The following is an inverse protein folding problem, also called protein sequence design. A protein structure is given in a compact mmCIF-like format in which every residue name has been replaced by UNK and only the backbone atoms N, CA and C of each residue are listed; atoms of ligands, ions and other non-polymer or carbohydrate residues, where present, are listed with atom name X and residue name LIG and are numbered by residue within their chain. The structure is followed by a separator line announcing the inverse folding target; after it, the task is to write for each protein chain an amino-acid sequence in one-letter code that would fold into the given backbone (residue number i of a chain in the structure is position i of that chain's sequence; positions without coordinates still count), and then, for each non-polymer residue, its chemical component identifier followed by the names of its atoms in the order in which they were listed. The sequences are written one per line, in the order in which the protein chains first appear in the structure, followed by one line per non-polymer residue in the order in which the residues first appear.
data_IF_241223521227
#
_entry.id   IF_241223521227
#
_cell.length_a   1.000
_cell.length_b   1.000
_cell.length_c   1.000
_cell.angle_alpha   90.00
_cell.angle_beta   90.00
_cell.angle_gamma   90.00
#
_symmetry.space_group_name_H-M   'P 1'
#
loop_
_entity.id
_entity.type
_entity.pdbx_description
1 polymer ?
#
# COMPACT_ATOMS: atom_id res chain seq x y z
N UNK A 1 5.98 -6.21 10.04
CA UNK A 1 5.66 -7.02 11.06
C UNK A 1 4.43 -7.79 11.10
N UNK A 2 4.73 -8.44 12.02
CA UNK A 2 3.43 -9.56 12.09
C UNK A 2 2.00 -9.16 12.87
N UNK A 3 2.50 -7.77 12.96
CA UNK A 3 1.22 -6.58 13.13
C UNK A 3 1.36 -5.65 12.13
N UNK A 4 1.46 -5.72 10.67
CA UNK A 4 0.92 -4.57 10.06
C UNK A 4 -0.31 -3.94 9.73
N UNK A 5 -0.63 -3.60 10.65
CA UNK A 5 -2.26 -3.10 11.69
C UNK A 5 -1.99 -1.36 10.93
N UNK A 6 -0.93 -0.71 10.40
CA UNK A 6 -0.99 0.81 9.74
C UNK A 6 -0.14 0.96 8.64
N UNK A 7 -0.93 2.14 8.06
CA UNK A 7 -0.43 2.75 6.74
C UNK A 7 0.20 4.15 7.17
N UNK A 8 1.09 4.80 7.38
CA UNK A 8 0.90 6.19 7.64
C UNK A 8 1.62 6.85 6.55
N UNK A 9 1.35 8.00 6.49
CA UNK A 9 2.12 8.98 5.52
C UNK A 9 2.81 9.89 6.65
N UNK A 10 4.06 10.30 6.29
CA UNK A 10 4.76 11.16 6.99
C UNK A 10 5.22 12.41 6.25
N UNK A 11 5.10 13.10 6.40
CA UNK A 11 6.32 14.25 5.66
C UNK A 11 7.19 15.28 6.85
N UNK A 12 8.01 16.17 5.94
CA UNK A 12 9.03 16.57 6.39
C UNK A 12 8.37 17.96 7.19
N UNK A 13 8.84 18.09 8.53
CA UNK A 13 8.35 19.11 9.28
C UNK A 13 8.77 20.34 9.05
N UNK A 14 9.39 20.86 7.38
CA UNK A 14 9.81 21.92 7.16
C UNK A 14 8.85 22.73 6.33
N UNK A 15 9.01 23.94 6.46
CA UNK A 15 7.36 24.62 5.64
C UNK A 15 7.09 24.58 4.35
N UNK A 16 8.24 24.15 3.90
CA UNK A 16 8.04 24.06 2.52
C UNK A 16 8.37 22.59 1.84
N UNK A 17 8.08 20.85 2.49
CA UNK A 17 8.32 19.93 1.94
C UNK A 17 9.06 19.16 1.08
N UNK A 18 9.35 19.95 0.02
CA UNK A 18 10.12 19.65 -1.14
C UNK A 18 11.29 19.49 -0.97
N UNK A 19 12.40 19.59 0.28
CA UNK A 19 13.75 19.65 0.95
C UNK A 19 14.36 18.26 0.67
N UNK A 20 15.45 18.13 0.24
CA UNK A 20 15.58 16.64 0.96
C UNK A 20 15.99 16.33 2.13
N UNK A 21 15.42 15.48 3.44
CA UNK A 21 15.45 14.97 4.77
C UNK A 21 17.11 15.35 4.77
N UNK A 22 17.43 16.83 5.49
CA UNK A 22 18.79 16.25 6.10
C UNK A 22 18.76 15.89 7.65
N UNK A 23 19.39 15.11 7.96
CA UNK A 23 19.58 14.73 9.20
C UNK A 23 19.19 15.07 10.90
N UNK A 24 19.26 15.99 10.23
CA UNK A 24 18.33 17.10 12.16
C UNK A 24 16.80 17.47 11.32
N UNK A 25 16.03 16.53 10.59
CA UNK A 25 14.39 17.27 10.29
C UNK A 25 13.67 16.04 11.42
N UNK A 26 12.64 16.85 11.48
CA UNK A 26 11.60 16.03 12.46
C UNK A 26 10.31 15.92 11.08
N UNK A 27 10.18 14.70 11.40
CA UNK A 27 9.18 14.14 10.48
C UNK A 27 7.72 14.11 11.28
N UNK A 28 7.00 14.64 10.90
CA UNK A 28 5.51 14.39 11.34
C UNK A 28 4.32 13.67 10.32
N UNK A 29 3.51 12.90 11.14
CA UNK A 29 3.03 11.94 10.56
C UNK A 29 1.23 13.05 10.44
N UNK A 30 1.18 12.65 9.30
CA UNK A 30 0.11 13.42 8.31
C UNK A 30 -1.34 12.93 8.58
N UNK A 31 -1.10 11.21 8.63
CA UNK A 31 -2.36 10.35 7.62
C UNK A 31 -1.92 8.95 8.52
N UNK A 32 -3.07 8.26 8.94
CA UNK A 32 -2.46 6.86 9.74
C UNK A 32 -4.23 6.17 9.24
N UNK A 33 -3.35 5.32 8.43
CA UNK A 33 -4.75 4.17 7.75
C UNK A 33 -4.39 3.26 9.11
N UNK A 34 -5.32 3.05 10.05
CA UNK A 34 -5.37 1.67 10.92
C UNK A 34 -6.49 0.33 9.41
N UNK A 35 -5.74 -0.60 9.86
CA UNK A 35 -6.38 -1.69 9.46
C UNK A 35 -6.60 -2.81 10.83
N UNK A 36 -8.16 -3.05 10.80
CA UNK A 36 -8.60 -3.85 11.79
C UNK A 36 -9.26 -5.28 10.77
N UNK A 37 -8.91 -6.26 11.65
CA UNK A 37 -9.55 -7.75 11.21
C UNK A 37 -10.68 -7.24 12.00
N UNK A 38 -12.18 -6.87 11.33
CA UNK A 38 -13.39 -7.66 11.81
C UNK A 38 -14.10 -8.59 12.16
N UNK A 39 -13.19 -9.66 11.92
CA UNK A 39 -13.57 -11.00 12.13
C UNK A 39 -12.81 -11.93 13.10
N UNK A 40 -11.77 -11.31 13.86
CA UNK A 40 -10.89 -11.92 14.48
C UNK A 40 -10.55 -11.64 15.37
N UNK A 41 -10.23 -12.17 17.24
CA UNK A 41 -9.91 -11.83 18.31
C UNK A 41 -8.00 -11.82 18.53
N UNK A 42 -7.70 -12.04 17.29
CA UNK A 42 -6.17 -12.46 17.49
C UNK A 42 -5.40 -11.72 16.08
N UNK A 43 -4.57 -10.71 16.25
CA UNK A 43 -4.29 -9.56 15.84
C UNK A 43 -3.25 -10.55 14.54
N UNK A 44 -2.64 -11.75 15.01
CA UNK A 44 -1.95 -12.71 13.85
C UNK A 44 -2.70 -13.10 12.54
N UNK A 45 -4.47 -13.17 12.80
CA UNK A 45 -5.43 -13.10 11.83
C UNK A 45 -5.14 -12.00 10.80
N UNK A 46 -4.61 -11.18 11.04
CA UNK A 46 -5.35 -9.52 10.36
C UNK A 46 -3.15 -9.53 9.80
N UNK A 47 -3.16 -10.45 9.02
CA UNK A 47 -1.79 -10.44 8.41
C UNK A 47 -1.47 -9.79 7.02
N UNK A 48 -1.01 -8.68 7.03
CA UNK A 48 -0.70 -8.80 5.35
C UNK A 48 0.71 -8.66 5.21
N UNK A 49 0.76 -10.28 4.04
CA UNK A 49 1.99 -10.57 3.75
C UNK A 49 2.91 -10.31 3.36
N UNK A 50 2.18 -9.48 2.00
CA UNK A 50 2.83 -8.76 1.06
C UNK A 50 2.38 -7.38 0.81
N UNK A 51 3.84 -6.32 0.71
CA UNK A 51 3.06 -5.10 0.40
C UNK A 51 4.01 -4.46 -1.15
N UNK A 52 3.31 -3.95 -1.89
CA UNK A 52 3.70 -3.36 -2.94
C UNK A 52 3.62 -1.81 -2.64
N UNK A 53 4.38 -1.24 -3.27
CA UNK A 53 4.29 0.65 -3.20
C UNK A 53 4.52 0.72 -5.06
N UNK A 54 3.78 1.35 -5.57
CA UNK A 54 3.87 1.69 -7.00
C UNK A 54 3.17 2.94 -7.24
N UNK A 55 4.42 4.10 -7.14
CA UNK A 55 4.55 5.48 -6.31
C UNK A 55 4.22 6.21 -8.01
N UNK A 56 4.24 5.91 -9.37
CA UNK A 56 3.76 6.64 -10.31
C UNK A 56 2.18 6.57 -10.47
N UNK A 57 1.41 5.38 -9.68
CA UNK A 57 0.51 5.55 -10.13
C UNK A 57 -0.78 5.80 -9.09
N UNK A 58 0.31 5.99 -8.13
CA UNK A 58 -0.21 6.67 -6.35
C UNK A 58 -0.91 5.44 -5.80
N UNK A 59 -0.65 4.06 -5.70
CA UNK A 59 -0.85 3.15 -5.23
C UNK A 59 -0.36 2.23 -3.88
N UNK A 60 -0.51 1.78 -2.82
CA UNK A 60 0.08 1.15 -2.44
C UNK A 60 -0.68 -0.16 -2.40
N UNK A 61 -0.34 -1.42 -2.60
CA UNK A 61 -1.10 -2.66 -2.46
C UNK A 61 -0.64 -3.48 -1.78
N UNK A 62 -1.76 -3.85 -0.41
CA UNK A 62 -1.93 -4.84 0.35
C UNK A 62 -1.86 -6.13 0.21
N UNK A 63 -1.90 -7.38 0.22
CA UNK A 63 -2.35 -8.70 0.07
C UNK A 63 -2.39 -9.14 1.76
N UNK A 64 -3.79 -9.91 1.65
CA UNK A 64 -3.72 -10.69 2.84
C UNK A 64 -3.85 -12.36 2.51
N UNK A 65 -2.94 -13.24 2.22
CA UNK A 65 -2.97 -14.31 1.86
C UNK A 65 -4.26 -15.28 2.70
N UNK A 66 -4.38 -14.52 3.99
CA UNK A 66 -5.17 -16.04 4.69
C UNK A 66 -6.37 -15.46 4.27
N UNK A 67 -7.06 -14.72 4.24
CA UNK A 67 -8.39 -14.10 3.51
C UNK A 67 -8.64 -13.59 1.90
N UNK A 68 -7.80 -14.33 1.08
CA UNK A 68 -7.22 -14.17 0.03
C UNK A 68 -7.97 -12.89 -1.04
N UNK A 69 -7.38 -11.51 0.02
CA UNK A 69 -8.11 -10.35 -0.37
C UNK A 69 -6.34 -9.50 -0.98
N UNK A 70 -6.40 -8.81 -1.55
CA UNK A 70 -5.56 -7.43 -1.92
C UNK A 70 -6.52 -6.48 -1.68
N UNK A 71 -5.73 -5.28 -0.78
CA UNK A 71 -6.62 -3.78 -1.01
C UNK A 71 -5.56 -3.06 -1.57
N UNK A 72 -6.10 -2.33 -2.74
CA UNK A 72 -5.27 -1.09 -3.48
C UNK A 72 -5.66 0.15 -2.09
N UNK A 73 -4.68 0.62 -1.66
CA UNK A 73 -4.82 2.25 -1.30
C UNK A 73 -4.16 3.18 -2.43
N UNK A 74 -4.86 4.45 -2.52
CA UNK A 74 -4.80 4.78 -3.38
C UNK A 74 -4.18 6.53 -2.73
N UNK A 75 -3.21 6.79 -3.56
CA UNK A 75 -2.37 8.36 -2.69
C UNK A 75 -2.46 9.41 -3.92
N UNK A 76 -3.36 9.76 -3.34
CA UNK A 76 -3.76 11.38 -3.96
C UNK A 76 -2.21 12.26 -3.82
N UNK A 77 -1.69 12.32 -4.36
CA UNK A 77 -0.25 13.66 -4.65
C UNK A 77 -0.78 14.61 -5.13
N UNK A 78 -0.78 15.72 -4.12
CA UNK A 78 -1.59 17.27 -3.94
C UNK A 78 -0.54 18.15 -4.34
N UNK A 79 -0.76 19.20 -4.32
CA UNK A 79 0.42 20.29 -4.98
C UNK A 79 1.46 20.77 -4.41
N UNK A 80 1.62 20.00 -3.37
CA UNK A 80 2.92 19.42 -1.97
C UNK A 80 2.67 18.69 -1.54
N UNK A 81 3.81 18.07 -0.52
CA UNK A 81 3.95 16.99 0.09
C UNK A 81 2.88 16.81 1.41
N UNK A 82 2.68 17.78 1.88
CA UNK A 82 1.66 18.00 3.49
C UNK A 82 0.44 18.07 2.85
N UNK A 83 0.37 17.92 1.35
CA UNK A 83 -1.42 18.00 0.79
C UNK A 83 -1.34 15.89 0.14
N UNK A 84 -0.58 15.37 0.55
CA UNK A 84 -0.93 14.29 0.03
C UNK A 84 -1.61 13.73 0.95
N UNK A 85 -2.88 12.45 0.41
CA UNK A 85 -3.45 12.36 1.44
C UNK A 85 -3.68 10.83 0.98
N UNK A 86 -4.58 10.00 1.47
CA UNK A 86 -5.04 8.81 1.34
C UNK A 86 -6.22 8.79 1.41
N UNK A 87 -7.45 8.59 -0.20
CA UNK A 87 -8.72 9.18 -0.30
C UNK A 87 -9.51 8.18 -0.80
N UNK A 88 -9.21 6.93 -1.06
CA UNK A 88 -9.80 5.57 -1.27
C UNK A 88 -9.32 4.38 -0.91
N UNK A 89 -10.01 3.25 -0.61
CA UNK A 89 -9.10 2.05 -0.59
C UNK A 89 -10.83 0.96 -1.10
N UNK A 90 -9.90 0.14 -2.07
CA UNK A 90 -10.13 -0.77 -2.90
C UNK A 90 -10.03 -1.92 -2.54
N UNK A 91 -10.77 -3.25 -2.28
CA UNK A 91 -10.74 -4.76 -2.35
C UNK A 91 -11.03 -5.73 -3.55
N UNK A 92 -10.36 -6.46 -3.49
CA UNK A 92 -10.00 -7.33 -4.42
C UNK A 92 -10.00 -8.63 -4.09
N UNK A 93 -10.56 -9.34 -4.48
CA UNK A 93 -10.83 -11.36 -3.56
C UNK A 93 -10.34 -11.76 -4.74
N UNK A 94 -9.08 -12.62 -4.39
CA UNK A 94 -8.15 -13.97 -4.95
C UNK A 94 -9.33 -15.13 -4.87
N UNK A 95 -9.49 -16.01 -5.96
CA UNK A 95 -9.64 -17.10 -5.61
C UNK A 95 -8.45 -18.50 -4.72
N UNK A 96 -7.46 -18.32 -4.90
CA UNK A 96 -6.45 -18.69 -4.44
C UNK A 96 -5.25 -17.69 -3.43
N UNK A 97 -4.66 -19.06 -1.97
CA UNK A 97 -3.66 -17.50 -1.28
C UNK A 97 -2.61 -17.24 -2.24
N UNK A 98 -2.57 -15.40 -1.72
CA UNK A 98 -1.25 -15.23 -2.51
C UNK A 98 0.24 -15.55 -1.93
N UNK A 99 1.14 -16.01 -2.58
CA UNK A 99 2.63 -15.99 -1.89
C UNK A 99 3.33 -14.69 -1.80
N UNK A 100 3.56 -14.63 -2.87
CA UNK A 100 4.07 -13.68 -3.57
C UNK A 100 3.08 -12.57 -4.56
N UNK A 101 3.29 -11.17 -4.12
CA UNK A 101 3.07 -9.83 -5.15
C UNK A 101 3.70 -8.80 -5.50
N UNK A 102 3.57 -9.19 -7.16
CA UNK A 102 4.60 -7.88 -7.45
C UNK A 102 3.74 -7.15 -8.62
N UNK A 103 3.91 -5.49 -8.09
CA UNK A 103 3.53 -5.28 -9.38
C UNK A 103 3.86 -4.48 -10.41
N UNK A 104 3.66 -3.92 -11.53
CA UNK A 104 4.31 -2.72 -12.48
C UNK A 104 3.08 -1.58 -12.76
N UNK A 105 3.53 -0.69 -12.81
CA UNK A 105 2.72 0.51 -13.10
C UNK A 105 3.45 1.42 -14.63
N UNK A 106 2.35 1.56 -15.73
CA UNK A 106 2.86 1.97 -16.93
C UNK A 106 1.98 3.14 -16.91
N UNK A 107 2.30 4.90 -17.72
CA UNK A 107 1.84 5.52 -17.82
C UNK A 107 1.68 5.58 -19.60
N UNK A 108 0.20 5.79 -19.08
CA UNK A 108 -0.40 6.23 -21.07
C UNK A 108 -0.79 7.43 -21.39
N UNK A 109 -0.56 7.43 -22.37
CA UNK A 109 -0.08 8.87 -23.07
C UNK A 109 -1.64 9.85 -22.79
N UNK A 110 -2.79 9.47 -22.45
CA UNK A 110 -3.88 9.89 -21.91
C UNK A 110 -3.95 10.64 -20.33
N UNK A 111 -3.10 10.12 -20.06
CA UNK A 111 -2.73 10.08 -18.29
C UNK A 111 -2.72 9.10 -17.37
N UNK A 112 -3.89 8.37 -18.21
CA UNK A 112 -4.14 6.86 -17.25
C UNK A 112 -2.70 6.23 -16.67
N UNK A 113 -3.03 5.52 -15.76
CA UNK A 113 -1.88 4.37 -15.08
C UNK A 113 -2.57 2.90 -15.68
N UNK A 114 -1.71 2.21 -16.59
CA UNK A 114 -2.12 0.77 -16.81
C UNK A 114 -1.16 -0.13 -15.20
N UNK A 115 -2.17 -0.53 -14.65
CA UNK A 115 -1.25 -1.34 -13.50
C UNK A 115 -1.46 -3.10 -13.25
N UNK A 116 0.15 -3.21 -13.46
CA UNK A 116 -0.19 -5.27 -14.04
C UNK A 116 -0.12 -5.42 -12.73
N UNK A 117 -0.30 -6.59 -11.51
CA UNK A 117 -0.32 -7.29 -10.72
C UNK A 117 0.42 -8.46 -11.51
N UNK A 118 0.88 -9.31 -10.51
CA UNK A 118 1.56 -10.45 -10.84
C UNK A 118 1.42 -10.93 -9.06
N UNK A 119 0.58 -12.15 -9.33
CA UNK A 119 0.23 -12.81 -7.90
C UNK A 119 1.20 -14.48 -8.20
N UNK A 120 2.09 -15.38 -7.53
CA UNK A 120 2.65 -16.42 -7.33
C UNK A 120 1.29 -16.98 -6.05
N UNK A 121 0.87 -17.86 -6.82
CA UNK A 121 -0.26 -18.93 -5.87
C UNK A 121 0.37 -20.47 -5.66
N UNK A 122 0.03 -21.02 -4.18
CA UNK A 122 0.45 -22.40 -4.34
C UNK A 122 0.21 -23.30 -5.01
N UNK A 123 -1.10 -23.36 -5.94
CA UNK A 123 -1.11 -24.51 -6.99
C UNK A 123 -0.48 -24.32 -8.35
N UNK A 124 0.34 -23.27 -8.58
CA UNK A 124 1.04 -23.14 -9.99
C UNK A 124 2.62 -23.57 -9.87
N UNK A 125 3.08 -24.11 -8.64
CA UNK A 125 3.88 -25.27 -7.93
C UNK A 125 4.23 -26.19 -8.21
N UNK A 126 3.95 -26.72 -9.69
CA UNK A 126 4.79 -28.53 -9.48
C UNK A 126 5.67 -28.93 -9.54
N UNK A 127 5.96 -29.55 -8.16
CA UNK A 127 6.94 -30.56 -8.23
C UNK A 127 7.48 -31.33 -9.06
#
# INVERSE_FOLDING_TARGET
GPLNQEVKIWVSGYEEGWLLPSDSESWICVQTLDIRSSSETNPEDAFFNQVVALPRAGLVLLANAKKNTIYAVHIEYGPNPTATRMDYISEFIVTMPILSLIGTSDSLPDGDHLVQIYCVQTQAIQQ
#
